data_IF_218065432302
#
_entry.id   IF_218065432302
#
_cell.length_a   1.000
_cell.length_b   1.000
_cell.length_c   1.000
_cell.angle_alpha   90.00
_cell.angle_beta   90.00
_cell.angle_gamma   90.00
#
_symmetry.space_group_name_H-M   'P 1'
#
loop_
_entity.id
_entity.type
_entity.pdbx_description
1 polymer ?
#
# COMPACT_ATOMS: atom_id res chain seq x y z
N UNK A 1 7.31 -4.71 23.44
CA UNK A 1 6.66 -3.83 23.04
C UNK A 1 5.24 -4.83 22.15
N UNK A 2 4.11 -4.25 22.69
CA UNK A 2 3.10 -5.11 21.58
C UNK A 2 3.32 -4.77 20.58
N UNK A 3 3.47 -6.41 19.53
CA UNK A 3 3.43 -6.64 17.94
C UNK A 3 2.30 -6.37 17.51
N UNK A 4 2.10 -5.69 16.43
CA UNK A 4 1.12 -5.24 15.80
C UNK A 4 0.80 -6.40 14.89
N UNK A 5 -1.02 -6.75 14.88
CA UNK A 5 -1.63 -8.11 13.76
C UNK A 5 -2.34 -7.29 13.19
N UNK A 6 -2.46 -7.34 11.83
CA UNK A 6 -3.29 -7.13 10.41
C UNK A 6 -4.75 -8.00 10.87
N UNK A 7 -5.56 -7.80 10.71
CA UNK A 7 -6.60 -9.03 10.09
C UNK A 7 -6.89 -9.24 8.58
N UNK A 8 -5.58 -9.81 8.20
CA UNK A 8 -5.66 -10.26 6.29
C UNK A 8 -5.18 -12.00 6.63
N UNK A 9 -5.51 -12.77 5.86
CA UNK A 9 -5.21 -13.69 5.70
C UNK A 9 -3.79 -14.23 5.54
N UNK A 10 -2.86 -13.54 4.75
CA UNK A 10 -1.84 -13.28 4.18
C UNK A 10 -0.73 -11.96 3.95
N UNK A 11 0.33 -12.14 4.61
CA UNK A 11 1.04 -10.64 4.15
C UNK A 11 2.58 -11.11 3.38
N UNK A 12 2.63 -10.31 2.24
CA UNK A 12 3.50 -10.64 0.90
C UNK A 12 4.31 -9.62 1.08
N UNK A 13 5.41 -9.89 0.81
CA UNK A 13 6.67 -8.46 0.54
C UNK A 13 7.23 -8.90 -0.69
N UNK A 14 6.87 -8.19 -1.68
CA UNK A 14 7.33 -7.71 -3.38
C UNK A 14 8.57 -7.41 -3.18
N UNK A 15 9.88 -8.37 -3.81
CA UNK A 15 11.10 -8.32 -3.75
C UNK A 15 11.89 -8.80 -5.00
N UNK A 16 13.04 -7.87 -5.86
CA UNK A 16 14.03 -8.64 -6.29
C UNK A 16 14.60 -9.56 -6.17
N UNK A 17 14.83 -10.88 -6.81
CA UNK A 17 15.68 -11.85 -6.37
C UNK A 17 17.55 -11.76 -5.78
N UNK A 18 17.81 -10.39 -6.28
CA UNK A 18 18.83 -9.74 -6.33
C UNK A 18 18.89 -8.62 -5.20
N UNK A 19 18.41 -8.43 -4.54
CA UNK A 19 17.58 -7.65 -3.48
C UNK A 19 17.62 -8.30 -2.05
N UNK A 20 18.80 -9.15 -1.58
CA UNK A 20 18.47 -9.56 -0.08
C UNK A 20 18.98 -8.54 0.81
N UNK A 21 19.88 -7.36 0.28
CA UNK A 21 19.86 -6.36 1.17
C UNK A 21 18.37 -5.38 1.63
N UNK A 22 17.40 -5.46 0.77
CA UNK A 22 15.88 -5.33 1.34
C UNK A 22 15.46 -5.93 1.79
N UNK A 23 15.34 -7.43 1.58
CA UNK A 23 14.89 -8.28 2.35
C UNK A 23 15.10 -8.22 4.08
N UNK A 24 16.50 -8.21 4.25
CA UNK A 24 17.35 -8.09 5.27
C UNK A 24 16.41 -6.79 6.35
N UNK A 25 16.88 -5.64 5.52
CA UNK A 25 16.11 -4.46 5.92
C UNK A 25 14.89 -4.46 6.09
N UNK A 26 13.80 -5.29 5.87
CA UNK A 26 12.15 -4.86 5.73
C UNK A 26 11.99 -6.38 7.27
N UNK A 27 12.84 -7.52 6.88
CA UNK A 27 12.45 -8.17 8.20
C UNK A 27 13.17 -7.38 9.48
N UNK A 28 14.19 -6.36 9.29
CA UNK A 28 14.41 -5.99 11.07
C UNK A 28 13.56 -4.44 10.92
N UNK A 29 12.92 -3.99 10.43
CA UNK A 29 12.47 -2.61 9.95
C UNK A 29 10.92 -3.17 10.75
N UNK A 30 10.28 -3.74 9.67
CA UNK A 30 8.63 -4.08 9.61
C UNK A 30 8.24 -5.74 10.10
N UNK A 31 9.58 -6.29 9.90
CA UNK A 31 9.42 -7.95 10.62
C UNK A 31 9.38 -8.13 12.08
N UNK A 32 10.11 -6.93 13.04
CA UNK A 32 10.27 -7.10 14.11
C UNK A 32 9.12 -6.24 15.18
N UNK A 33 8.13 -5.35 13.88
CA UNK A 33 7.08 -4.73 14.53
C UNK A 33 5.66 -5.33 14.30
N UNK A 34 5.33 -6.23 13.33
CA UNK A 34 4.00 -6.92 12.81
C UNK A 34 3.89 -8.57 13.04
N UNK A 35 3.37 -9.03 13.80
CA UNK A 35 2.85 -10.13 14.39
C UNK A 35 2.72 -11.28 13.39
N UNK A 36 2.31 -10.41 11.73
CA UNK A 36 1.82 -11.39 10.95
C UNK A 36 2.91 -11.96 10.07
N UNK A 37 3.23 -13.56 9.71
CA UNK A 37 4.07 -14.03 8.81
C UNK A 37 4.22 -13.67 7.62
N UNK A 38 5.27 -13.11 7.24
CA UNK A 38 5.21 -12.48 6.01
C UNK A 38 6.28 -13.39 4.74
N UNK A 39 5.35 -13.40 3.81
CA UNK A 39 5.59 -13.94 3.05
C UNK A 39 6.80 -13.75 1.64
N UNK A 40 7.83 -13.55 1.17
CA UNK A 40 8.36 -12.90 0.47
C UNK A 40 8.51 -13.74 -1.20
N UNK A 41 7.61 -12.42 -1.67
CA UNK A 41 7.54 -12.70 -2.98
C UNK A 41 8.42 -12.60 -3.92
N UNK A 42 9.52 -13.43 -3.90
CA UNK A 42 10.75 -12.67 -4.91
C UNK A 42 10.86 -13.69 -6.47
N UNK A 43 11.24 -12.48 -6.96
CA UNK A 43 10.55 -11.96 -8.40
C UNK A 43 11.81 -12.00 -9.35
N UNK A 44 11.91 -12.49 -10.49
CA UNK A 44 13.67 -11.91 -11.21
C UNK A 44 13.66 -10.68 -11.52
N UNK A 45 14.02 -9.68 -11.95
CA UNK A 45 13.97 -8.59 -12.55
C UNK A 45 13.49 -8.54 -14.23
N UNK A 46 12.56 -7.51 -14.09
CA UNK A 46 11.86 -7.77 -15.91
C UNK A 46 12.58 -6.89 -16.83
N UNK A 47 12.59 -6.97 -17.85
CA UNK A 47 14.10 -6.28 -18.89
C UNK A 47 13.41 -4.62 -19.01
N UNK A 48 11.61 -4.81 -19.23
CA UNK A 48 10.59 -3.63 -18.70
C UNK A 48 10.71 -3.44 -17.22
N UNK A 49 11.03 -2.60 -16.34
CA UNK A 49 10.57 -2.21 -14.70
C UNK A 49 9.13 -2.23 -14.52
N UNK A 50 8.22 -1.53 -15.68
CA UNK A 50 7.30 -1.36 -15.53
C UNK A 50 6.11 -2.37 -15.30
N UNK A 51 6.50 -3.01 -16.29
CA UNK A 51 5.75 -4.24 -16.40
C UNK A 51 5.85 -5.17 -15.66
N UNK A 52 7.46 -5.51 -15.22
CA UNK A 52 7.81 -6.30 -14.15
C UNK A 52 7.01 -5.77 -12.51
N UNK A 53 6.77 -4.71 -12.28
CA UNK A 53 5.78 -4.35 -11.01
C UNK A 53 4.48 -4.09 -11.69
N UNK A 54 3.90 -4.44 -12.25
CA UNK A 54 2.80 -4.96 -12.84
C UNK A 54 2.29 -5.65 -12.24
N UNK A 55 3.33 -6.57 -13.33
CA UNK A 55 3.00 -8.17 -13.02
C UNK A 55 2.98 -9.31 -11.83
N UNK A 56 3.95 -8.59 -10.63
CA UNK A 56 4.42 -9.06 -9.39
C UNK A 56 2.99 -8.82 -8.73
N UNK A 57 2.34 -7.43 -8.99
CA UNK A 57 1.31 -7.01 -7.91
C UNK A 57 0.21 -8.17 -8.50
N UNK A 58 0.09 -8.43 -9.91
CA UNK A 58 -1.06 -8.92 -10.39
C UNK A 58 -0.78 -10.56 -10.27
N UNK A 59 0.90 -10.92 -10.10
CA UNK A 59 0.73 -12.43 -9.66
C UNK A 59 0.05 -12.49 -8.33
N UNK A 60 0.36 -11.70 -7.49
CA UNK A 60 -0.21 -12.00 -5.86
C UNK A 60 -1.30 -11.78 -6.26
N UNK A 61 -2.21 -11.11 -6.91
CA UNK A 61 -4.04 -10.96 -6.96
C UNK A 61 -4.11 -12.10 -7.49
N UNK A 62 -3.55 -12.99 -8.69
CA UNK A 62 -4.19 -14.23 -8.84
C UNK A 62 -3.43 -15.48 -7.64
N UNK A 63 -2.43 -15.43 -7.04
CA UNK A 63 -2.12 -16.29 -6.40
C UNK A 63 -3.16 -16.44 -5.26
N UNK A 64 -3.72 -14.93 -4.50
CA UNK A 64 -4.64 -14.79 -3.24
C UNK A 64 -6.22 -15.29 -4.11
N UNK A 65 -6.90 -15.47 -5.51
CA UNK A 65 -7.80 -15.72 -5.61
C UNK A 65 -7.65 -17.54 -5.92
N UNK A 66 -6.65 -17.67 -6.05
CA UNK A 66 -5.92 -19.42 -6.25
C UNK A 66 -5.91 -19.98 -4.81
N UNK A 67 -5.98 -19.84 -3.89
CA UNK A 67 -5.98 -19.87 -2.72
C UNK A 67 -7.17 -19.62 -1.63
N UNK A 68 -8.49 -19.08 -2.17
CA UNK A 68 -9.28 -18.34 -1.61
C UNK A 68 -9.02 -17.32 -0.47
N UNK A 69 -8.19 -16.73 -0.36
CA UNK A 69 -8.14 -15.74 0.69
C UNK A 69 -9.44 -14.91 0.36
N UNK A 70 -9.38 -13.96 1.31
CA UNK A 70 -10.17 -13.26 1.25
C UNK A 70 -9.63 -11.40 1.26
N UNK A 71 -8.53 -11.68 2.26
CA UNK A 71 -7.99 -10.69 2.31
C UNK A 71 -5.98 -10.39 2.12
N UNK A 72 -5.56 -10.17 1.90
CA UNK A 72 -4.37 -9.60 1.63
C UNK A 72 -3.34 -8.36 2.08
N UNK A 73 -2.40 -8.60 2.57
CA UNK A 73 -1.33 -7.47 2.85
C UNK A 73 -0.24 -7.98 2.05
N UNK A 74 -0.08 -6.56 1.27
CA UNK A 74 0.96 -6.58 0.03
C UNK A 74 1.86 -5.15 0.66
N UNK A 75 3.16 -5.44 0.53
CA UNK A 75 4.39 -4.44 0.94
C UNK A 75 5.31 -4.50 -0.72
N UNK A 76 5.74 -3.50 -0.17
CA UNK A 76 7.58 -3.55 -1.38
C UNK A 76 8.48 -3.64 -0.31
N UNK A 77 9.42 -4.02 -0.82
CA UNK A 77 10.57 -4.38 0.13
C UNK A 77 11.47 -3.04 0.26
N UNK A 78 11.41 -1.77 0.04
CA UNK A 78 11.31 -0.67 0.61
C UNK A 78 10.24 0.23 1.45
N UNK A 79 9.41 -0.55 1.87
CA UNK A 79 8.41 -0.17 2.45
C UNK A 79 9.45 0.44 4.46
N UNK A 80 8.93 1.76 4.81
CA UNK A 80 9.67 1.90 6.44
C UNK A 80 8.15 2.17 6.91
N UNK A 81 8.29 2.09 8.32
CA UNK A 81 7.04 2.15 9.24
C UNK A 81 7.15 3.84 9.97
N UNK A 82 6.30 4.50 9.63
CA UNK A 82 5.60 5.99 10.71
C UNK A 82 5.52 4.89 12.25
N UNK A 83 5.70 5.67 13.32
CA UNK A 83 5.23 5.70 14.43
C UNK A 83 3.92 4.77 14.66
N UNK A 84 3.82 3.63 14.47
CA UNK A 84 2.67 2.55 14.39
C UNK A 84 2.08 2.32 16.37
N UNK A 85 0.41 2.90 15.96
CA UNK A 85 -0.23 2.51 17.74
C UNK A 85 -0.91 1.44 17.12
N UNK A 86 -0.81 0.89 18.21
CA UNK A 86 -2.06 -0.77 18.25
C UNK A 86 -2.91 -0.20 18.46
N UNK A 87 -4.07 0.82 18.97
CA UNK A 87 -5.15 1.56 18.85
C UNK A 87 -5.64 2.22 17.74
N UNK A 88 -4.76 2.59 16.74
CA UNK A 88 -5.13 2.88 15.37
C UNK A 88 -5.14 1.79 14.18
N UNK A 89 -4.39 0.36 14.89
CA UNK A 89 -4.35 -1.23 13.89
C UNK A 89 -6.02 -1.22 14.21
N UNK A 90 -6.50 -1.51 15.45
CA UNK A 90 -7.74 -2.09 16.23
C UNK A 90 -8.86 -1.29 15.37
N UNK A 91 -8.87 -0.30 14.82
CA UNK A 91 -9.48 0.73 14.20
C UNK A 91 -9.85 0.24 12.45
N UNK A 92 -7.88 0.21 12.03
CA UNK A 92 -8.40 -0.60 10.72
C UNK A 92 -8.66 -1.95 10.42
N UNK A 93 -8.28 -3.04 11.33
CA UNK A 93 -9.10 -3.98 11.51
C UNK A 93 -10.26 -4.08 11.54
N UNK A 94 -11.20 -3.01 12.34
CA UNK A 94 -12.57 -3.39 12.63
C UNK A 94 -13.30 -2.96 11.51
N UNK A 95 -12.26 -1.91 10.42
CA UNK A 95 -13.06 -1.76 8.90
C UNK A 95 -12.85 -2.82 8.20
N UNK A 96 -12.20 -3.47 8.14
CA UNK A 96 -11.57 -4.00 7.17
C UNK A 96 -12.67 -6.12 7.76
N UNK A 97 -12.87 -5.78 8.35
CA UNK A 97 -13.84 -6.91 9.25
C UNK A 97 -15.37 -5.94 8.39
N UNK A 98 -15.95 -5.16 8.51
CA UNK A 98 -16.85 -4.72 8.87
C UNK A 98 -17.79 -3.79 7.14
N UNK A 99 -16.82 -3.77 6.64
CA UNK A 99 -16.60 -2.65 5.06
C UNK A 99 -16.58 -3.83 4.02
N UNK A 100 -17.51 -3.42 3.10
CA UNK A 100 -16.59 -3.90 1.58
C UNK A 100 -15.59 -2.89 1.84
N UNK A 101 -14.53 -3.23 0.55
CA UNK A 101 -13.54 -2.58 0.22
C UNK A 101 -13.10 -2.80 -0.96
N UNK A 102 -12.50 -1.96 -2.22
CA UNK A 102 -11.12 -3.24 -2.99
C UNK A 102 -9.81 -2.98 -2.47
N UNK A 103 -9.46 -1.64 -2.12
CA UNK A 103 -7.99 -1.66 -1.74
C UNK A 103 -7.96 -0.80 -0.38
N UNK A 104 -6.93 -0.84 0.10
CA UNK A 104 -6.79 0.16 1.51
C UNK A 104 -5.50 0.27 1.40
N UNK A 105 -4.99 1.66 0.77
CA UNK A 105 -3.69 2.05 1.20
C UNK A 105 -3.15 2.09 2.36
N UNK A 106 -2.14 1.63 2.95
CA UNK A 106 -1.43 1.76 4.34
C UNK A 106 -0.29 2.75 4.88
N UNK A 107 -0.13 2.90 2.94
CA UNK A 107 1.24 3.70 2.88
C UNK A 107 1.23 4.56 1.24
N UNK A 108 1.28 5.55 1.24
CA UNK A 108 1.02 6.47 -0.54
C UNK A 108 1.77 7.37 -0.49
N UNK A 109 1.41 7.42 -1.88
CA UNK A 109 2.11 9.08 -2.28
C UNK A 109 1.03 10.09 -2.57
N UNK A 110 0.67 11.15 -2.16
CA UNK A 110 -0.48 11.86 -2.07
C UNK A 110 -1.31 12.36 -3.38
N UNK A 111 -2.03 12.16 -3.22
CA UNK A 111 -3.36 12.58 -4.48
C UNK A 111 -4.20 13.45 -4.28
N UNK A 112 -5.33 12.86 -4.42
CA UNK A 112 -6.99 13.86 -3.56
C UNK A 112 -7.21 12.88 -2.21
N UNK A 113 -7.64 13.19 -1.24
CA UNK A 113 -7.80 12.56 -0.22
C UNK A 113 -9.20 13.15 0.29
N UNK A 114 -10.31 12.41 1.49
CA UNK A 114 -11.21 12.89 1.69
C UNK A 114 -11.63 12.19 3.05
N UNK A 115 -11.68 12.65 4.09
CA UNK A 115 -12.57 11.48 5.85
C UNK A 115 -13.65 11.13 5.15
N UNK A 116 -13.56 9.64 5.66
CA UNK A 116 -15.05 8.95 5.71
C UNK A 116 -15.40 9.28 7.69
N UNK A 117 -16.41 9.02 7.38
CA UNK A 117 -17.05 8.76 8.99
C UNK A 117 -16.41 7.88 9.98
N UNK A 118 -15.91 6.60 9.26
CA UNK A 118 -15.17 5.62 9.80
C UNK A 118 -13.67 6.05 10.56
N UNK A 119 -13.36 5.80 11.95
CA UNK A 119 -12.29 6.50 12.05
C UNK A 119 -10.83 6.02 11.70
N UNK A 120 -9.80 6.79 11.33
CA UNK A 120 -8.78 6.27 10.63
C UNK A 120 -9.07 6.09 9.28
N UNK A 121 -9.74 6.30 8.61
CA UNK A 121 -10.11 6.17 7.22
C UNK A 121 -10.52 7.31 6.29
N UNK A 122 -9.64 7.12 5.47
CA UNK A 122 -10.27 7.92 4.00
C UNK A 122 -10.32 7.92 3.36
N UNK A 123 -11.02 7.96 1.86
CA UNK A 123 -10.97 7.61 0.62
C UNK A 123 -10.09 8.45 -0.25
N UNK A 124 -9.58 8.08 -0.97
CA UNK A 124 -8.27 8.51 -1.96
C UNK A 124 -8.74 8.56 -3.60
N UNK A 125 -7.44 9.51 -4.21
CA UNK A 125 -7.12 8.54 -5.35
C UNK A 125 -5.93 9.04 -5.56
N UNK A 126 -5.14 8.15 -4.51
CA UNK A 126 -3.73 7.95 -4.30
C UNK A 126 -2.84 7.72 -5.32
N UNK A 127 -1.43 7.31 -5.33
CA UNK A 127 -0.47 6.51 -6.19
C UNK A 127 0.30 6.22 -5.14
N UNK A 128 1.13 5.15 -5.61
CA UNK A 128 2.45 3.96 -4.64
C UNK A 128 1.74 3.07 -4.02
N UNK A 129 2.60 2.52 -4.45
CA UNK A 129 1.60 0.52 -3.80
C UNK A 129 2.59 -0.22 -3.05
N UNK A 130 3.43 0.77 -1.97
CA UNK A 130 4.61 0.46 -1.15
C UNK A 130 3.92 -0.72 0.34
N UNK A 131 2.25 0.05 0.47
CA UNK A 131 1.99 -0.95 1.52
C UNK A 131 0.28 -0.54 1.04
N UNK A 132 -0.36 -1.90 1.28
CA UNK A 132 -1.60 -1.75 0.65
C UNK A 132 -2.18 -3.03 1.32
N UNK A 133 -3.71 -3.32 1.30
CA UNK A 133 -4.45 -4.21 1.87
C UNK A 133 -5.40 -4.69 0.26
N UNK A 134 -5.79 -5.63 -0.20
CA UNK A 134 -6.44 -5.43 -0.88
C UNK A 134 -7.37 -6.29 -0.84
N UNK A 135 -8.74 -6.85 -0.91
CA UNK A 135 -9.97 -7.72 -0.44
C UNK A 135 -9.82 -8.51 -1.76
N UNK A 136 -10.30 -9.48 -1.98
CA UNK A 136 -11.15 -10.60 -2.38
C UNK A 136 -11.51 -9.56 -3.90
N UNK A 137 -12.60 -9.15 -3.94
CA UNK A 137 -12.67 -8.07 -5.22
C UNK A 137 -11.71 -6.86 -5.67
N UNK A 138 -10.83 -6.62 -4.61
CA UNK A 138 -9.39 -5.79 -5.09
C UNK A 138 -8.64 -6.94 -5.93
N UNK A 139 -8.52 -7.87 -5.36
CA UNK A 139 -7.73 -9.06 -6.18
C UNK A 139 -8.55 -9.74 -7.45
N UNK A 140 -9.51 -9.94 -7.60
CA UNK A 140 -10.30 -10.08 -9.11
C UNK A 140 -10.22 -9.08 -10.58
N UNK A 141 -10.06 -7.60 -9.75
CA UNK A 141 -10.32 -6.79 -10.80
C UNK A 141 -8.40 -6.25 -11.05
N UNK A 142 -7.62 -6.26 -10.14
CA UNK A 142 -6.33 -6.44 -10.42
C UNK A 142 -5.78 -7.77 -11.34
N UNK A 143 -6.54 -9.20 -11.23
CA UNK A 143 -5.91 -10.08 -11.73
C UNK A 143 -6.53 -10.09 -13.26
N UNK A 144 -7.63 -9.29 -13.29
CA UNK A 144 -8.52 -9.59 -14.23
C UNK A 144 -8.12 -8.29 -15.46
N UNK A 145 -7.08 -7.21 -14.90
CA UNK A 145 -6.86 -6.05 -15.82
C UNK A 145 -5.61 -6.64 -16.34
N UNK A 146 -5.77 -6.49 -17.66
CA UNK A 146 -4.46 -6.93 -18.71
C UNK A 146 -3.08 -5.86 -18.26
N UNK A 147 -2.00 -6.10 -18.69
CA UNK A 147 -1.14 -5.04 -18.69
C UNK A 147 -1.27 -3.72 -20.19
N UNK A 148 -1.49 -3.00 -20.47
CA UNK A 148 -1.22 -2.37 -21.43
C UNK A 148 -0.03 -1.36 -21.64
N UNK A 149 0.44 -1.30 -20.90
CA UNK A 149 1.78 -0.31 -20.43
C UNK A 149 1.51 0.80 -19.58
N UNK A 150 0.17 1.49 -19.12
CA UNK A 150 -0.24 1.74 -18.34
C UNK A 150 0.77 0.99 -16.20
N UNK A 151 1.39 2.29 -15.71
CA UNK A 151 1.47 1.79 -14.66
C UNK A 151 0.84 1.23 -13.19
N UNK A 152 0.77 0.30 -12.83
CA UNK A 152 -0.10 -0.27 -11.45
C UNK A 152 -0.71 0.54 -10.81
N UNK A 153 0.11 1.46 -10.18
CA UNK A 153 -0.88 2.48 -8.95
C UNK A 153 -1.64 3.73 -9.96
N UNK A 154 -1.00 3.59 -11.58
CA UNK A 154 -2.40 4.37 -12.54
C UNK A 154 -3.50 3.66 -12.97
N UNK A 155 -3.45 2.40 -12.73
CA UNK A 155 -4.45 1.57 -12.37
C UNK A 155 -5.24 1.38 -11.38
N UNK A 156 -4.71 1.28 -10.55
CA UNK A 156 -5.43 1.28 -8.82
C UNK A 156 -6.20 2.82 -8.52
N UNK A 157 -5.50 3.96 -8.98
CA UNK A 157 -5.95 4.97 -8.86
C UNK A 157 -7.43 5.34 -9.81
N UNK A 158 -7.16 4.91 -11.49
CA UNK A 158 -8.50 4.92 -12.01
C UNK A 158 -9.86 4.15 -12.20
N UNK A 159 -9.35 2.70 -11.46
CA UNK A 159 -10.05 1.11 -11.54
C UNK A 159 -10.79 0.50 -10.45
N UNK A 160 -9.77 0.98 -9.37
CA UNK A 160 -9.97 0.50 -8.19
C UNK A 160 -10.35 1.59 -6.97
N UNK A 161 -11.05 0.73 -6.67
CA UNK A 161 -12.16 1.52 -5.61
C UNK A 161 -10.94 2.05 -3.85
N UNK A 162 -10.08 3.00 -4.40
CA UNK A 162 -8.98 3.06 -2.78
C UNK A 162 -9.93 3.98 -1.33
N UNK A 163 -9.57 2.99 -0.79
CA UNK A 163 -9.60 3.52 1.06
C UNK A 163 -8.04 3.47 1.15
N UNK A 164 -7.55 4.92 2.36
CA UNK A 164 -6.80 4.90 2.65
C UNK A 164 -6.54 4.91 4.64
N UNK A 165 -5.74 4.55 4.84
CA UNK A 165 -5.54 4.93 6.62
C UNK A 165 -5.07 6.87 6.65
N UNK A 166 -5.27 7.03 8.04
CA UNK A 166 -5.38 8.56 8.21
C UNK A 166 -5.12 8.39 9.29
N UNK A 167 -3.67 8.84 10.23
CA UNK A 167 -2.94 9.22 9.09
C UNK A 167 -2.30 7.84 8.55
N UNK A 168 -1.58 8.18 7.80
CA UNK A 168 -0.72 7.44 6.67
C UNK A 168 0.23 6.70 7.80
N UNK A 169 0.82 4.97 7.75
CA UNK A 169 1.09 4.18 8.38
C UNK A 169 2.63 4.11 8.18
N UNK A 170 2.61 3.92 6.75
CA UNK A 170 4.25 3.62 5.91
C UNK A 170 4.46 4.67 4.72
N UNK A 171 5.94 4.91 5.15
CA UNK A 171 6.60 5.44 3.40
C UNK A 171 7.33 4.33 2.72
N UNK A 172 8.16 5.30 1.64
CA UNK A 172 9.49 4.44 1.14
C UNK A 172 10.63 5.18 1.72
N UNK A 173 11.56 3.72 2.06
CA UNK A 173 12.67 4.32 2.09
C UNK A 173 13.42 5.29 1.18
N UNK A 174 15.05 5.82 1.85
CA UNK A 174 15.34 6.73 0.61
C UNK A 174 15.54 5.88 -0.66
N UNK A 175 15.87 6.36 -1.95
CA UNK A 175 16.45 5.86 -3.01
C UNK A 175 18.17 5.39 -2.93
N UNK A 176 18.94 6.79 -2.02
CA UNK A 176 20.02 5.91 -1.06
C UNK A 176 20.39 4.70 -0.76
N UNK A 177 19.20 4.31 -0.06
CA UNK A 177 19.21 2.96 0.58
C UNK A 177 18.14 1.91 0.16
N UNK A 178 17.56 2.44 -0.88
CA UNK A 178 16.74 1.46 -1.65
C UNK A 178 16.28 1.76 -2.98
N UNK A 179 17.15 2.35 -3.53
CA UNK A 179 16.54 2.71 -5.15
C UNK A 179 16.09 1.88 -6.23
N UNK A 180 15.20 2.56 -6.62
CA UNK A 180 14.66 1.83 -7.79
C UNK A 180 14.96 2.09 -9.17
N UNK A 181 15.22 1.06 -10.10
CA UNK A 181 15.83 1.63 -11.54
C UNK A 181 14.34 2.74 -12.30
N UNK A 182 13.24 2.91 -12.01
CA UNK A 182 12.04 3.85 -12.02
C UNK A 182 12.26 5.25 -11.95
N UNK A 183 13.50 5.43 -10.98
CA UNK A 183 13.99 6.59 -10.55
C UNK A 183 14.40 7.21 -11.06
N UNK A 184 14.65 7.92 -12.16
CA UNK A 184 15.57 8.27 -12.85
C UNK A 184 16.18 10.05 -12.24
N UNK A 185 15.94 10.60 -11.17
CA UNK A 185 16.30 11.56 -10.49
C UNK A 185 16.08 11.18 -8.69
N UNK A 186 17.50 11.64 -8.18
CA UNK A 186 17.32 11.31 -6.45
C UNK A 186 17.20 12.39 -6.13
N UNK A 187 15.75 12.94 -5.62
CA UNK A 187 15.39 13.65 -4.88
C UNK A 187 15.45 14.30 -3.80
N UNK A 188 15.63 15.36 -2.96
CA UNK A 188 15.64 15.00 -1.49
C UNK A 188 14.41 14.60 -0.75
N UNK A 189 15.01 13.40 -0.58
CA UNK A 189 13.48 12.32 0.07
C UNK A 189 12.77 12.65 0.63
N UNK A 190 13.58 13.33 1.87
CA UNK A 190 13.21 13.92 3.57
C UNK A 190 11.95 15.06 3.53
N UNK A 191 13.19 15.96 2.62
CA UNK A 191 11.62 16.89 2.38
C UNK A 191 10.39 16.80 1.59
N UNK A 192 10.86 15.62 0.48
CA UNK A 192 9.48 15.26 -0.16
C UNK A 192 8.45 14.56 0.56
N UNK A 193 9.52 13.59 1.64
CA UNK A 193 8.29 13.28 2.52
C UNK A 193 7.32 13.55 3.21
N UNK A 194 7.93 14.76 3.71
CA UNK A 194 7.36 15.65 4.77
C UNK A 194 6.41 16.58 3.99
N UNK A 195 7.07 17.25 2.66
CA UNK A 195 6.01 17.76 1.68
C UNK A 195 4.46 17.03 1.31
N UNK A 196 4.94 15.40 1.31
CA UNK A 196 3.71 14.58 1.33
C UNK A 196 3.26 14.77 3.07
N UNK A 197 3.68 14.45 4.12
CA UNK A 197 2.91 14.63 5.00
C UNK A 197 2.11 15.68 5.37
N UNK A 198 2.72 16.98 4.48
CA UNK A 198 2.15 18.03 4.78
C UNK A 198 0.82 17.96 3.85
N UNK A 199 0.73 17.68 2.72
CA UNK A 199 -0.66 17.53 1.69
C UNK A 199 -1.35 16.46 2.38
N UNK A 200 -1.40 15.09 3.06
CA UNK A 200 -1.48 14.31 3.70
C UNK A 200 -2.82 15.33 4.40
N UNK A 201 -2.60 16.10 5.23
CA UNK A 201 -3.84 17.09 6.06
C UNK A 201 -4.30 17.79 5.54
N UNK A 202 -3.59 18.46 4.57
CA UNK A 202 -4.40 19.42 3.74
C UNK A 202 -5.63 19.30 2.65
N UNK A 203 -5.14 17.72 2.36
CA UNK A 203 -6.08 17.50 1.18
C UNK A 203 -7.38 17.27 1.24
N UNK A 204 -7.53 16.70 2.87
CA UNK A 204 -9.01 15.79 3.10
C UNK A 204 -9.74 17.24 3.79
N UNK A 205 -9.02 18.38 4.10
CA UNK A 205 -9.59 19.58 4.56
C UNK A 205 -10.08 20.04 3.00
N UNK A 206 -9.36 20.70 2.07
CA UNK A 206 -10.15 21.00 0.97
C UNK A 206 -10.94 19.90 0.28
N UNK A 207 -10.88 19.13 0.53
CA UNK A 207 -12.21 17.74 0.16
C UNK A 207 -13.37 17.81 0.89
N UNK A 208 -13.56 18.22 2.69
CA UNK A 208 -14.42 18.01 3.11
C UNK A 208 -15.84 18.25 3.00
N UNK A 209 -16.14 19.08 1.72
CA UNK A 209 -17.63 19.16 1.21
C UNK A 209 -17.87 17.68 0.80
N UNK A 210 -16.89 16.61 0.50
CA UNK A 210 -16.87 15.07 0.23
C UNK A 210 -17.46 14.46 1.33
N UNK A 211 -17.02 14.43 2.54
CA UNK A 211 -17.20 14.08 3.71
C UNK A 211 -18.69 14.22 3.91
N UNK A 212 -19.03 15.54 3.93
CA UNK A 212 -20.27 16.24 4.46
C UNK A 212 -21.59 15.68 3.77
N UNK A 213 -20.97 15.53 2.11
CA UNK A 213 -21.76 14.87 1.38
C UNK A 213 -22.51 13.29 0.90
N UNK A 214 -21.34 12.67 2.17
CA UNK A 214 -21.10 11.53 1.88
C UNK A 214 -20.50 10.93 -0.01
N UNK A 215 -20.66 11.89 -0.61
CA UNK A 215 -20.07 11.78 -2.33
C UNK A 215 -18.97 10.28 -2.05
N UNK A 216 -19.19 9.11 -2.56
CA UNK A 216 -18.38 7.88 -2.72
C UNK A 216 -17.79 7.46 -1.50
N UNK A 217 -18.90 7.27 -0.72
CA UNK A 217 -18.77 6.62 0.40
C UNK A 217 -18.27 5.01 0.29
#
# INVERSE_FOLDING_TARGET
>A
MSSIHFDVDAVYCISLDTREDRRQLFRESIGEVIDNPVNFHVVQKHHDPKQGCYESHQQLARLALDQGLERILVFEDDVKPYELKASRIQWINRFMRRHRFEALHLGYSMGRTWLTWFPFIARGRVVALHAYVLSREGCQILANTPYDGTPVDVVFKNTIRQHCAFPMMFRQHAACVTGSDLELVVKNEDDWWERNWRKHWRSPIKNMWKTLLRWNF
#
